data_IF_976433644786
#
_entry.id   IF_976433644786
#
_cell.length_a   1.000
_cell.length_b   1.000
_cell.length_c   1.000
_cell.angle_alpha   90.00
_cell.angle_beta   90.00
_cell.angle_gamma   90.00
#
_symmetry.space_group_name_H-M   'P 1'
#
loop_
_entity.id
_entity.type
_entity.pdbx_description
1 polymer ?
#
# COMPACT_ATOMS: atom_id res chain seq x y z
N UNK A 1 16.09 3.27 2.94
CA UNK A 1 16.01 3.78 4.41
C UNK A 1 17.58 4.63 4.76
N UNK A 2 18.82 3.79 4.20
CA UNK A 2 19.78 4.26 4.34
C UNK A 2 20.59 5.59 3.35
N UNK A 3 20.19 5.07 1.73
CA UNK A 3 20.24 5.87 0.68
C UNK A 3 20.04 6.99 1.00
N UNK A 4 17.98 7.02 1.15
CA UNK A 4 17.37 8.56 1.13
C UNK A 4 18.24 9.49 2.45
N UNK A 5 18.70 8.76 3.55
CA UNK A 5 19.09 8.90 4.65
C UNK A 5 20.37 10.19 3.82
N UNK A 6 21.00 9.76 2.93
CA UNK A 6 22.48 10.42 2.88
C UNK A 6 22.16 11.00 1.46
N UNK A 7 21.05 11.18 0.65
CA UNK A 7 20.80 11.55 -0.70
C UNK A 7 19.95 13.10 -0.59
N UNK A 8 18.87 12.74 0.39
CA UNK A 8 17.65 13.51 0.27
C UNK A 8 18.11 14.25 1.53
N UNK A 9 18.66 14.21 2.79
CA UNK A 9 18.23 14.23 3.89
C UNK A 9 19.99 15.47 4.32
N UNK A 10 20.69 14.88 3.86
CA UNK A 10 22.22 15.54 3.52
C UNK A 10 22.58 16.95 2.76
N UNK A 11 21.36 17.45 1.43
CA UNK A 11 21.29 18.14 0.95
C UNK A 11 20.29 19.20 0.37
N UNK A 12 19.00 18.76 1.03
CA UNK A 12 18.07 19.54 0.86
C UNK A 12 16.63 19.75 1.77
N UNK A 13 16.90 19.23 2.78
CA UNK A 13 15.54 19.56 3.55
C UNK A 13 16.25 21.20 4.17
N UNK A 14 15.23 22.07 4.75
CA UNK A 14 15.33 23.01 5.12
C UNK A 14 15.70 22.81 6.81
N UNK A 15 16.77 23.38 7.43
CA UNK A 15 17.34 23.31 8.56
C UNK A 15 16.31 23.12 9.94
N UNK A 16 15.15 24.32 9.82
CA UNK A 16 14.55 24.12 10.62
C UNK A 16 13.19 22.99 10.75
N UNK A 17 13.58 22.18 9.62
CA UNK A 17 11.96 20.90 9.53
C UNK A 17 12.37 20.25 10.65
N UNK A 18 11.32 19.62 11.12
CA UNK A 18 11.27 18.40 12.40
C UNK A 18 11.14 17.32 11.31
N UNK A 19 12.04 15.68 10.98
CA UNK A 19 11.67 14.57 10.65
C UNK A 19 11.18 13.52 11.50
N UNK A 20 10.56 12.92 11.04
CA UNK A 20 10.11 11.98 11.52
C UNK A 20 10.16 10.69 11.05
N UNK A 21 10.76 9.82 11.28
CA UNK A 21 11.18 8.05 11.06
C UNK A 21 10.10 7.51 11.59
N UNK A 22 9.32 6.64 10.61
CA UNK A 22 8.52 5.40 11.11
C UNK A 22 9.44 4.40 10.28
N UNK A 23 9.62 3.38 11.46
CA UNK A 23 10.41 2.30 11.06
C UNK A 23 9.78 1.22 10.74
N UNK A 24 8.52 1.17 10.96
CA UNK A 24 7.41 -0.36 10.87
C UNK A 24 5.93 0.43 10.97
N UNK A 25 5.20 0.47 9.88
CA UNK A 25 3.92 0.61 9.79
C UNK A 25 3.17 -0.93 9.81
N UNK A 26 3.46 -1.88 9.23
CA UNK A 26 3.42 -3.13 8.99
C UNK A 26 4.20 -4.43 9.71
N UNK A 27 4.88 -4.29 11.09
CA UNK A 27 5.68 -4.45 12.05
C UNK A 27 5.26 -6.41 11.65
N UNK A 28 4.28 -6.76 11.84
CA UNK A 28 3.33 -7.89 11.42
C UNK A 28 4.37 -8.55 9.75
N UNK A 29 3.74 -7.72 8.74
CA UNK A 29 4.03 -8.30 7.65
C UNK A 29 5.54 -8.44 7.65
N UNK A 30 5.91 -7.15 8.05
CA UNK A 30 7.56 -7.34 7.88
C UNK A 30 8.08 -8.35 8.71
N UNK A 31 8.26 -8.90 9.39
CA UNK A 31 8.26 -10.05 10.30
C UNK A 31 8.20 -11.60 9.76
N UNK A 32 7.00 -11.77 9.10
CA UNK A 32 6.09 -13.00 8.23
C UNK A 32 6.69 -12.43 6.68
N UNK A 33 7.40 -11.76 6.09
CA UNK A 33 8.18 -11.59 4.89
C UNK A 33 6.28 -11.48 4.00
N UNK A 34 5.33 -10.68 4.56
CA UNK A 34 3.86 -10.82 3.83
C UNK A 34 3.72 -9.09 3.46
N UNK A 35 3.07 -9.03 2.59
CA UNK A 35 2.16 -7.72 2.77
C UNK A 35 1.12 -7.45 3.11
N UNK A 36 0.87 -8.46 3.75
CA UNK A 36 -0.56 -8.12 4.64
C UNK A 36 -0.29 -8.00 6.04
N UNK A 37 -1.42 -7.56 7.46
CA UNK A 37 -0.87 -7.80 8.65
C UNK A 37 -1.93 -8.49 9.06
N UNK A 38 -1.41 -9.02 10.31
CA UNK A 38 -2.22 -9.95 11.49
C UNK A 38 -3.75 -10.53 10.89
N UNK A 39 -4.13 -9.13 10.69
CA UNK A 39 -5.65 -9.45 10.23
C UNK A 39 -5.96 -10.14 8.80
N UNK A 40 -4.96 -10.31 7.93
CA UNK A 40 -5.18 -10.06 6.62
C UNK A 40 -5.21 -9.23 5.61
N UNK A 41 -5.36 -7.88 6.58
CA UNK A 41 -5.49 -6.56 5.38
C UNK A 41 -4.50 -6.00 5.14
N UNK A 42 -4.73 -5.54 3.78
CA UNK A 42 -3.83 -4.26 3.24
C UNK A 42 -3.61 -3.16 4.06
N UNK A 43 -3.07 -2.45 4.47
CA UNK A 43 -2.55 -1.05 4.88
C UNK A 43 -3.23 -0.29 4.59
N UNK A 44 -2.38 -0.59 2.77
CA UNK A 44 -2.27 0.25 1.52
C UNK A 44 -3.73 0.70 1.19
N UNK A 45 -4.73 0.21 1.41
CA UNK A 45 -5.86 -0.09 1.46
C UNK A 45 -7.27 0.49 2.21
N UNK A 46 -6.36 0.68 3.50
CA UNK A 46 -7.25 0.20 5.10
C UNK A 46 -7.36 2.12 5.54
N UNK A 47 -6.51 3.03 5.08
CA UNK A 47 -6.78 4.44 5.41
C UNK A 47 -7.79 4.88 4.85
N UNK A 48 -8.89 4.52 5.02
CA UNK A 48 -10.27 5.37 4.64
C UNK A 48 -11.22 6.18 5.48
N UNK A 49 -11.42 7.26 4.66
CA UNK A 49 -12.81 8.91 5.75
C UNK A 49 -13.85 7.10 5.74
N UNK A 50 -14.49 8.14 6.95
CA UNK A 50 -15.61 7.19 6.90
C UNK A 50 -16.57 7.60 5.72
N UNK A 51 -16.76 8.07 4.78
CA UNK A 51 -17.41 8.14 3.51
C UNK A 51 -16.75 6.92 2.85
N UNK A 52 -15.67 7.30 2.74
CA UNK A 52 -14.89 6.05 2.15
C UNK A 52 -15.02 4.90 2.69
N UNK A 53 -15.21 4.17 3.85
CA UNK A 53 -15.65 3.51 3.91
C UNK A 53 -17.00 2.64 3.70
N UNK A 54 -18.19 3.61 3.91
CA UNK A 54 -19.66 3.25 3.27
C UNK A 54 -19.44 3.30 2.05
N UNK A 55 -18.81 4.26 0.89
CA UNK A 55 -18.63 3.50 -0.49
C UNK A 55 -17.79 2.07 -0.77
N UNK A 56 -16.47 1.87 -0.14
CA UNK A 56 -16.47 0.52 -0.36
C UNK A 56 -17.22 -0.42 0.03
N UNK A 57 -17.60 -0.65 1.06
CA UNK A 57 -18.64 -1.29 1.92
C UNK A 57 -19.72 -1.78 1.27
N UNK A 58 -20.62 -0.50 1.05
CA UNK A 58 -21.82 -0.47 0.15
C UNK A 58 -21.62 -0.97 -1.64
N UNK A 59 -20.00 -0.79 -2.11
CA UNK A 59 -19.92 -0.96 -3.85
C UNK A 59 -20.31 -2.72 -3.92
N UNK A 60 -20.51 -3.11 -4.99
CA UNK A 60 -20.82 -4.03 -5.83
C UNK A 60 -19.34 -5.38 -5.47
N UNK A 61 -19.71 -5.90 -4.95
CA UNK A 61 -18.28 -7.21 -4.37
C UNK A 61 -17.56 -7.61 -5.73
N UNK A 62 -18.33 -7.11 -7.24
CA UNK A 62 -17.95 -7.70 -8.43
C UNK A 62 -17.21 -6.18 -9.28
N UNK A 63 -17.57 -5.29 -8.45
CA UNK A 63 -17.68 -4.46 -9.58
C UNK A 63 -16.23 -4.13 -10.76
N UNK A 64 -15.13 -5.03 -10.40
CA UNK A 64 -13.66 -5.01 -10.53
C UNK A 64 -13.71 -6.40 -11.05
N UNK A 65 -14.26 -7.74 -10.89
CA UNK A 65 -14.17 -9.05 -11.49
C UNK A 65 -13.95 -9.78 -10.62
N UNK A 66 -13.72 -9.66 -9.40
CA UNK A 66 -12.61 -10.36 -8.22
C UNK A 66 -13.61 -11.34 -8.02
N UNK A 67 -14.80 -11.64 -7.97
CA UNK A 67 -15.68 -12.49 -7.76
C UNK A 67 -15.18 -13.66 -8.93
N UNK A 68 -14.97 -13.21 -10.18
CA UNK A 68 -14.64 -14.20 -11.38
C UNK A 68 -13.43 -15.07 -11.35
N UNK A 69 -12.32 -14.78 -10.25
CA UNK A 69 -11.12 -14.97 -9.67
C UNK A 69 -11.13 -15.83 -8.22
N UNK A 70 -12.23 -15.36 -7.87
CA UNK A 70 -12.17 -15.65 -6.08
C UNK A 70 -11.93 -17.39 -5.54
N UNK A 71 -11.90 -18.14 -6.48
CA UNK A 71 -11.25 -19.47 -6.34
C UNK A 71 -9.74 -19.49 -6.09
N UNK A 72 -8.92 -18.49 -7.12
CA UNK A 72 -7.94 -18.46 -6.87
C UNK A 72 -7.21 -17.26 -5.81
N UNK A 73 -8.46 -16.64 -5.51
CA UNK A 73 -7.57 -15.24 -4.52
C UNK A 73 -8.32 -15.26 -3.19
N UNK A 74 -9.06 -16.15 -2.96
CA UNK A 74 -9.44 -16.82 -1.66
C UNK A 74 -8.57 -18.09 -1.07
N UNK A 75 -8.19 -17.93 -0.06
CA UNK A 75 -7.75 -19.18 0.27
C UNK A 75 -8.93 -20.39 1.02
N UNK A 76 -9.51 -21.12 0.52
CA UNK A 76 -10.68 -21.75 0.92
C UNK A 76 -10.06 -23.04 2.24
N UNK A 77 -8.74 -23.05 2.14
CA UNK A 77 -7.81 -24.30 3.54
C UNK A 77 -6.29 -23.80 3.04
N UNK A 78 -5.84 -24.32 4.51
CA UNK A 78 -4.38 -24.44 4.34
C UNK A 78 -4.36 -25.11 3.03
N UNK A 79 -3.54 -25.03 1.97
CA UNK A 79 -3.15 -25.58 0.92
C UNK A 79 -2.15 -27.35 1.07
N UNK A 80 -2.43 -27.98 0.90
CA UNK A 80 -1.91 -29.36 1.03
C UNK A 80 -0.58 -29.10 -0.67
N UNK A 81 0.17 -29.70 -0.52
CA UNK A 81 1.76 -29.37 -0.91
C UNK A 81 1.10 -29.69 -2.73
N UNK A 82 0.69 -30.72 -2.77
CA UNK A 82 -0.10 -30.65 -4.42
C UNK A 82 -1.20 -29.67 -4.41
N UNK A 83 -1.87 -29.01 -4.21
CA UNK A 83 -2.48 -28.37 -4.48
C UNK A 83 -1.99 -27.18 -4.86
N UNK A 84 -0.81 -26.25 -4.12
CA UNK A 84 0.29 -25.89 -4.52
C UNK A 84 0.69 -25.36 -5.90
N UNK A 85 1.65 -27.01 -5.58
CA UNK A 85 2.55 -27.08 -6.60
C UNK A 85 1.48 -27.39 -8.24
N UNK A 86 0.78 -28.03 -8.28
CA UNK A 86 -0.46 -28.21 -9.87
C UNK A 86 -1.92 -27.65 -9.94
N UNK A 87 -2.40 -27.43 -8.30
CA UNK A 87 -3.67 -26.79 -8.56
C UNK A 87 -3.90 -25.25 -9.00
N UNK A 88 -2.71 -24.77 -8.21
CA UNK A 88 -2.84 -23.21 -8.47
C UNK A 88 -2.30 -22.80 -9.74
N UNK A 89 -1.34 -23.93 -10.33
CA UNK A 89 -0.69 -23.27 -11.77
C UNK A 89 -1.84 -23.63 -13.16
N UNK A 90 -2.37 -24.82 -12.77
CA UNK A 90 -3.31 -24.88 -13.69
C UNK A 90 -4.48 -24.67 -13.68
N UNK A 91 -5.41 -23.68 -12.23
CA UNK A 91 -6.67 -22.82 -12.39
C UNK A 91 -6.33 -21.54 -12.70
N UNK A 92 -4.73 -21.11 -12.96
CA UNK A 92 -4.73 -19.46 -12.83
C UNK A 92 -4.09 -19.58 -14.74
N UNK A 93 -3.86 -20.88 -14.94
CA UNK A 93 -4.00 -20.81 -16.68
C UNK A 93 -4.93 -21.01 -17.09
N UNK A 94 -6.34 -21.79 -16.62
CA UNK A 94 -7.89 -21.73 -16.97
C UNK A 94 -8.53 -20.44 -16.81
N UNK A 95 -8.36 -19.91 -15.47
CA UNK A 95 -8.85 -18.37 -15.94
C UNK A 95 -8.03 -17.26 -16.53
N UNK A 96 -6.76 -17.36 -17.00
CA UNK A 96 -6.35 -16.59 -17.70
C UNK A 96 -6.93 -16.81 -18.94
N UNK A 97 -7.08 -17.69 -19.71
CA UNK A 97 -7.32 -18.00 -21.08
C UNK A 97 -8.94 -18.03 -21.24
N UNK A 98 -9.78 -17.78 -20.13
CA UNK A 98 -11.24 -17.61 -19.62
C UNK A 98 -11.56 -16.34 -19.81
N UNK A 99 -10.33 -15.46 -19.33
CA UNK A 99 -10.67 -14.11 -18.46
C UNK A 99 -9.77 -13.28 -19.01
N UNK A 100 -8.84 -13.81 -19.53
CA UNK A 100 -7.31 -12.95 -20.17
C UNK A 100 -6.37 -11.99 -18.91
N UNK A 101 -5.19 -11.80 -19.00
CA UNK A 101 -4.73 -10.80 -18.23
C UNK A 101 -5.03 -10.44 -17.53
N UNK A 102 -5.32 -9.12 -18.09
CA UNK A 102 -5.69 -7.92 -18.01
C UNK A 102 -6.87 -8.00 -17.03
N UNK A 103 -7.65 -8.68 -17.58
CA UNK A 103 -9.03 -9.12 -16.36
C UNK A 103 -8.52 -9.44 -14.96
N UNK A 104 -7.44 -10.05 -14.96
CA UNK A 104 -7.16 -11.22 -13.98
C UNK A 104 -6.22 -9.54 -13.26
N UNK A 105 -5.40 -8.86 -13.65
CA UNK A 105 -4.63 -7.78 -12.86
C UNK A 105 -5.80 -6.81 -12.46
N UNK A 106 -6.74 -6.53 -13.39
CA UNK A 106 -7.66 -5.45 -12.83
C UNK A 106 -7.99 -5.93 -11.12
N UNK A 107 -9.01 -7.16 -11.60
CA UNK A 107 -9.51 -8.14 -10.59
C UNK A 107 -8.51 -7.93 -9.18
N UNK A 108 -7.23 -8.25 -9.57
CA UNK A 108 -6.37 -8.22 -8.14
C UNK A 108 -5.81 -6.56 -7.83
N UNK A 109 -5.82 -5.56 -8.78
CA UNK A 109 -5.53 -4.40 -8.00
C UNK A 109 -6.93 -3.44 -7.38
N UNK A 110 -7.95 -3.71 -7.84
CA UNK A 110 -9.03 -3.25 -7.14
C UNK A 110 -9.49 -3.35 -5.82
N UNK A 111 -8.82 -4.03 -4.72
CA UNK A 111 -8.44 -4.45 -3.90
C UNK A 111 -10.25 -5.61 -3.49
N UNK A 112 -10.10 -6.03 -2.30
CA UNK A 112 -11.65 -6.22 -2.17
C UNK A 112 -11.99 -5.79 -0.25
N UNK A 113 -13.14 -5.75 -0.33
CA UNK A 113 -13.59 -5.36 0.85
C UNK A 113 -14.63 -6.37 1.22
N UNK A 114 -15.24 -7.26 1.18
CA UNK A 114 -16.09 -8.98 0.90
C UNK A 114 -15.73 -9.90 1.58
N UNK A 115 -14.21 -10.52 0.82
CA UNK A 115 -13.57 -11.64 1.10
C UNK A 115 -12.26 -11.42 2.41
N UNK A 116 -12.23 -11.37 3.80
CA UNK A 116 -11.39 -10.94 4.68
C UNK A 116 -10.35 -12.28 4.05
N UNK A 117 -10.65 -13.29 3.69
CA UNK A 117 -9.60 -14.47 3.42
C UNK A 117 -8.87 -14.28 1.83
N UNK A 118 -8.92 -13.09 1.72
CA UNK A 118 -8.45 -12.86 0.40
C UNK A 118 -7.69 -12.01 -0.46
N UNK A 119 -6.40 -12.23 -1.10
CA UNK A 119 -5.69 -11.06 -1.62
C UNK A 119 -6.09 -10.04 -1.42
N UNK A 120 -5.06 -8.99 -0.76
CA UNK A 120 -5.48 -7.03 -1.21
C UNK A 120 -6.73 -6.83 -0.57
N UNK A 121 -7.44 -7.87 0.52
CA UNK A 121 -8.05 -7.60 1.59
C UNK A 121 -8.30 -6.06 2.10
N UNK A 122 -8.94 -5.18 1.95
CA UNK A 122 -8.66 -3.84 2.27
C UNK A 122 -9.41 -3.69 4.20
N UNK A 123 -9.59 -4.53 4.43
CA UNK A 123 -10.37 -5.01 6.34
C UNK A 123 -12.21 -3.83 6.03
N UNK A 124 -12.36 -4.19 7.12
CA UNK A 124 -13.88 -3.42 7.84
C UNK A 124 -14.07 -2.10 8.04
N UNK A 125 -12.63 -2.32 8.45
CA UNK A 125 -12.41 -1.12 9.57
C UNK A 125 -10.84 -0.54 10.21
N UNK A 126 -10.39 0.42 10.03
CA UNK A 126 -9.50 1.25 10.16
C UNK A 126 -8.46 0.33 11.17
N UNK A 127 -7.22 0.09 10.87
CA UNK A 127 -6.37 -1.23 11.48
C UNK A 127 -5.64 -0.14 12.78
N UNK A 128 -5.25 -0.98 13.31
CA UNK A 128 -4.72 -0.55 14.99
C UNK A 128 -3.15 0.25 14.16
N UNK A 129 -2.37 -0.10 13.45
CA UNK A 129 -1.50 0.66 12.30
C UNK A 129 -1.36 2.20 12.22
N UNK A 130 -2.20 2.71 11.72
CA UNK A 130 -3.39 3.44 11.05
C UNK A 130 -3.60 4.47 12.70
N UNK A 131 -4.25 3.85 13.40
CA UNK A 131 -4.82 4.35 14.60
C UNK A 131 -3.50 4.68 15.40
N UNK A 132 -2.69 3.99 15.79
CA UNK A 132 -1.71 4.18 16.61
C UNK A 132 -0.56 5.58 15.78
N UNK A 133 0.09 5.06 14.62
CA UNK A 133 0.50 6.09 13.58
C UNK A 133 -0.54 7.73 13.69
N UNK A 134 -1.50 7.35 13.66
CA UNK A 134 -2.27 9.09 12.89
C UNK A 134 -2.42 9.88 14.48
N UNK A 135 -2.54 8.43 15.78
CA UNK A 135 -2.76 9.31 17.56
C UNK A 135 -1.52 9.89 17.37
N UNK A 136 -0.29 9.30 17.66
CA UNK A 136 1.14 9.78 17.43
C UNK A 136 1.12 11.15 17.00
N UNK A 137 0.45 11.07 15.32
CA UNK A 137 1.06 12.40 14.75
C UNK A 137 0.10 13.45 15.33
N UNK A 138 -1.00 13.37 15.56
CA UNK A 138 -2.00 14.56 16.11
C UNK A 138 -1.70 14.79 17.20
N UNK A 139 -1.44 13.74 18.40
CA UNK A 139 -0.60 14.55 19.66
C UNK A 139 0.93 15.16 19.40
N UNK A 140 1.72 14.60 18.95
CA UNK A 140 2.67 15.80 18.84
C UNK A 140 2.79 16.80 17.93
N UNK A 141 1.92 16.75 16.83
CA UNK A 141 2.30 17.77 15.45
C UNK A 141 1.11 18.03 14.96
N UNK A 142 -0.73 17.78 15.53
CA UNK A 142 -1.79 18.43 15.44
C UNK A 142 -2.00 19.78 15.47
N UNK A 143 -0.95 20.84 15.86
CA UNK A 143 -1.38 21.93 15.70
C UNK A 143 -0.46 22.96 14.80
N UNK A 144 0.12 21.80 13.84
CA UNK A 144 1.37 21.97 12.86
C UNK A 144 0.34 22.39 12.04
N UNK A 145 0.31 23.62 10.82
CA UNK A 145 -0.78 24.14 9.75
C UNK A 145 -0.57 23.02 8.83
N UNK A 146 -0.83 22.45 7.81
CA UNK A 146 -1.16 21.33 7.47
C UNK A 146 -0.30 21.48 6.09
N UNK A 147 -0.26 22.91 5.22
CA UNK A 147 0.68 23.33 4.25
C UNK A 147 2.38 23.06 4.86
N UNK A 148 2.16 22.84 6.46
CA UNK A 148 4.10 22.74 6.53
C UNK A 148 4.15 21.40 6.71
N UNK A 149 3.41 20.85 6.44
CA UNK A 149 3.33 18.85 6.10
C UNK A 149 4.09 18.40 5.37
N UNK A 150 5.07 17.71 5.19
CA UNK A 150 4.96 16.36 4.18
C UNK A 150 5.46 15.14 4.69
N UNK A 151 4.56 14.55 3.46
CA UNK A 151 4.27 12.97 3.99
C UNK A 151 5.04 12.34 3.11
N UNK A 152 6.36 11.36 2.78
CA UNK A 152 7.29 10.29 1.83
C UNK A 152 6.61 9.52 2.12
N UNK A 153 6.19 8.37 1.36
CA UNK A 153 6.00 6.76 0.95
C UNK A 153 7.37 6.63 0.48
N UNK A 154 7.62 5.24 1.54
CA UNK A 154 9.50 4.98 0.60
C UNK A 154 9.01 3.67 0.34
N UNK A 155 9.32 3.33 -0.72
CA UNK A 155 9.19 2.41 -1.86
C UNK A 155 10.40 1.32 -2.25
N UNK A 156 10.70 0.78 -2.34
CA UNK A 156 11.60 -0.20 -3.17
C UNK A 156 11.26 -0.75 -3.96
N UNK A 157 12.30 -0.85 -5.23
CA UNK A 157 11.75 -1.72 -6.37
C UNK A 157 11.83 -0.86 -8.10
N UNK A 158 12.26 0.19 -7.64
CA UNK A 158 11.79 1.00 -8.89
C UNK A 158 13.41 1.72 -9.15
N UNK A 159 13.68 1.54 -10.09
CA UNK A 159 15.24 2.37 -10.86
C UNK A 159 16.36 1.20 -10.29
N UNK A 160 17.65 1.59 -10.67
CA UNK A 160 18.61 0.94 -10.41
C UNK A 160 18.71 1.47 -8.90
N UNK A 161 20.14 0.16 -8.17
CA UNK A 161 20.18 0.60 -7.44
C UNK A 161 20.78 1.24 -6.55
N UNK A 162 20.57 1.86 -5.13
CA UNK A 162 21.02 3.48 -4.95
C UNK A 162 20.77 4.65 -5.50
N UNK A 163 19.78 4.89 -6.31
CA UNK A 163 19.17 5.98 -7.07
C UNK A 163 17.85 5.99 -6.80
N UNK A 164 17.28 7.09 -5.47
CA UNK A 164 16.31 7.47 -5.23
C UNK A 164 15.42 8.62 -6.34
N UNK A 165 14.18 8.31 -6.47
CA UNK A 165 13.64 9.10 -6.96
C UNK A 165 12.17 9.17 -6.74
N UNK A 166 11.75 10.42 -6.44
CA UNK A 166 10.60 11.54 -6.03
C UNK A 166 9.83 10.76 -6.66
N UNK A 167 8.47 10.15 -6.74
CA UNK A 167 7.41 10.27 -7.72
C UNK A 167 6.60 10.95 -7.25
N UNK A 168 5.98 12.08 -7.75
CA UNK A 168 4.78 12.96 -7.30
C UNK A 168 3.09 13.01 -8.39
N UNK A 169 2.52 13.46 -7.73
CA UNK A 169 1.26 13.65 -8.84
C UNK A 169 0.91 14.97 -8.62
N UNK A 170 0.81 15.76 -9.97
CA UNK A 170 0.14 17.18 -9.94
C UNK A 170 0.32 18.44 -8.96
N UNK A 171 0.08 19.19 -8.29
CA UNK A 171 0.20 20.02 -7.18
C UNK A 171 1.51 19.36 -6.38
N UNK A 172 1.92 18.17 -6.00
CA UNK A 172 2.60 17.31 -5.33
C UNK A 172 3.97 17.61 -5.66
N UNK A 173 4.58 17.55 -7.01
CA UNK A 173 5.52 17.90 -7.95
C UNK A 173 6.07 18.96 -7.59
N UNK A 174 5.69 20.37 -7.07
CA UNK A 174 6.37 21.76 -7.12
C UNK A 174 6.64 21.92 -5.50
N UNK A 175 5.62 21.29 -4.70
CA UNK A 175 6.13 21.36 -3.03
C UNK A 175 6.85 19.89 -2.88
N UNK A 176 7.06 18.89 -3.58
CA UNK A 176 8.07 18.14 -3.52
C UNK A 176 9.96 18.68 -3.76
N UNK A 177 10.25 19.33 -4.96
CA UNK A 177 10.92 19.99 -5.55
C UNK A 177 10.99 21.00 -4.62
N UNK A 178 10.76 22.07 -4.11
CA UNK A 178 11.00 23.16 -2.97
C UNK A 178 11.30 22.71 -1.70
N UNK A 179 10.69 21.52 -1.08
CA UNK A 179 11.18 20.82 0.44
C UNK A 179 11.96 19.94 0.36
N UNK A 180 12.36 19.44 -1.57
CA UNK A 180 13.78 18.20 -1.19
C UNK A 180 14.32 19.19 -2.47
N UNK A 181 15.19 19.88 -2.43
CA UNK A 181 15.97 20.63 -3.19
C UNK A 181 17.25 19.85 -3.69
N UNK A 182 17.75 18.82 -4.44
CA UNK A 182 18.21 17.90 -5.36
C UNK A 182 17.77 16.83 -5.31
N UNK A 183 16.90 16.15 -4.86
CA UNK A 183 16.10 14.93 -5.22
C UNK A 183 15.44 14.94 -6.59
N UNK A 184 15.49 13.68 -7.60
CA UNK A 184 15.29 13.76 -9.06
C UNK A 184 13.58 13.13 -8.87
N UNK A 185 12.28 14.26 -9.16
CA UNK A 185 11.55 14.30 -9.05
C UNK A 185 10.92 13.99 -10.55
N UNK A 186 9.93 12.67 -10.56
CA UNK A 186 9.55 12.65 -11.69
C UNK A 186 7.83 12.56 -11.35
N UNK A 187 7.17 12.36 -12.61
CA UNK A 187 5.72 12.59 -12.52
C UNK A 187 5.21 11.43 -13.06
#
# INVERSE_FOLDING_TARGET
>A
QTAILHGMFCSGIRPESTCVFVHAVNPYGMAHFRRFNENNVDLNRNALTAEGWREVLARDPNLAGYEDFRDLFVASAAPMRWSVLIGLWVRSLYLICRYGVRHLKRAMVAATYHHAKGIFFGGHELQPSHRILSDYIKRHFGDTPGNDVGWVDVHTGLGPSGVDVLLCGGQDCRAAAEGFPGASVQS
#
